data_IF_437013899667
#
_entry.id   IF_437013899667
#
_cell.length_a   1.000
_cell.length_b   1.000
_cell.length_c   1.000
_cell.angle_alpha   90.00
_cell.angle_beta   90.00
_cell.angle_gamma   90.00
#
_symmetry.space_group_name_H-M   'P 1'
#
loop_
_entity.id
_entity.type
_entity.pdbx_description
1 polymer ?
#
# COMPACT_ATOMS: atom_id res chain seq x y z
N UNK A 1 12.99 -1.45 -9.06
CA UNK A 1 12.23 -2.70 -9.74
C UNK A 1 11.87 -2.27 -10.99
N UNK A 2 10.69 -2.22 -10.51
CA UNK A 2 9.21 -2.05 -11.79
C UNK A 2 10.17 -0.50 -12.77
N UNK A 3 11.07 0.06 -12.35
CA UNK A 3 11.55 0.98 -13.47
C UNK A 3 12.56 0.55 -14.33
N UNK A 4 13.28 -0.58 -14.23
CA UNK A 4 14.43 -0.62 -14.49
C UNK A 4 14.57 -2.53 -15.12
N UNK A 5 13.73 -2.89 -14.46
CA UNK A 5 13.59 -4.70 -14.70
C UNK A 5 12.08 -5.14 -14.19
N UNK A 6 12.13 -6.70 -14.47
CA UNK A 6 10.70 -7.11 -14.11
C UNK A 6 11.01 -8.09 -12.80
N UNK A 7 10.00 -8.63 -12.22
CA UNK A 7 9.85 -9.17 -11.03
C UNK A 7 10.55 -10.92 -10.72
N UNK A 8 11.00 -10.90 -12.27
CA UNK A 8 12.01 -12.38 -12.41
C UNK A 8 13.21 -12.37 -12.18
N UNK A 9 13.94 -11.14 -12.39
CA UNK A 9 15.20 -10.65 -12.25
C UNK A 9 16.05 -11.69 -11.39
N UNK A 10 15.68 -12.03 -10.05
CA UNK A 10 16.52 -12.79 -9.35
C UNK A 10 16.88 -14.14 -9.79
N UNK A 11 16.16 -14.83 -10.56
CA UNK A 11 15.90 -16.02 -11.78
C UNK A 11 17.46 -16.19 -12.79
N UNK A 12 18.29 -16.58 -12.61
CA UNK A 12 19.37 -17.40 -13.39
C UNK A 12 18.78 -16.96 -14.75
N UNK A 13 19.54 -16.11 -15.85
CA UNK A 13 19.05 -15.90 -17.04
C UNK A 13 18.51 -17.17 -18.04
N UNK A 14 19.09 -18.45 -17.71
CA UNK A 14 18.03 -19.10 -18.26
C UNK A 14 16.74 -19.63 -18.20
N UNK A 15 16.45 -18.86 -16.70
CA UNK A 15 15.02 -18.94 -16.73
C UNK A 15 13.65 -18.03 -17.14
N UNK A 16 14.81 -16.69 -17.42
CA UNK A 16 14.15 -15.70 -18.34
C UNK A 16 13.75 -15.77 -19.93
N UNK A 17 12.83 -17.15 -19.96
CA UNK A 17 12.42 -17.61 -21.23
C UNK A 17 10.49 -17.48 -21.17
N UNK A 18 10.37 -17.11 -21.72
CA UNK A 18 8.75 -16.62 -21.85
C UNK A 18 8.04 -17.89 -22.02
N UNK A 19 8.55 -18.70 -22.54
CA UNK A 19 7.82 -19.84 -22.21
C UNK A 19 7.97 -20.83 -21.12
N UNK A 20 8.70 -20.70 -20.19
CA UNK A 20 8.99 -20.89 -19.13
C UNK A 20 8.25 -20.18 -17.70
N UNK A 21 8.30 -19.11 -17.90
CA UNK A 21 7.72 -18.33 -17.16
C UNK A 21 5.67 -18.69 -17.23
N UNK A 22 5.67 -18.70 -18.57
CA UNK A 22 3.91 -18.59 -18.82
C UNK A 22 3.32 -20.20 -18.31
N UNK A 23 4.48 -20.96 -17.44
CA UNK A 23 4.16 -22.38 -16.84
C UNK A 23 3.90 -21.90 -15.33
N UNK A 24 4.17 -20.76 -14.64
CA UNK A 24 4.80 -20.62 -13.36
C UNK A 24 2.67 -19.94 -13.01
N UNK A 25 1.89 -20.82 -12.35
CA UNK A 25 0.84 -20.88 -11.54
C UNK A 25 0.68 -19.42 -10.95
N UNK A 26 1.70 -19.44 -10.06
CA UNK A 26 1.23 -17.99 -9.59
C UNK A 26 2.68 -17.08 -8.73
N UNK A 27 2.54 -16.21 -8.43
CA UNK A 27 4.30 -15.60 -7.94
C UNK A 27 3.66 -14.75 -6.32
N UNK A 28 4.24 -15.40 -6.03
CA UNK A 28 4.12 -14.92 -4.55
C UNK A 28 4.83 -13.56 -3.90
N UNK A 29 4.96 -12.48 -3.74
CA UNK A 29 5.74 -11.65 -3.53
C UNK A 29 6.17 -12.04 -1.54
N UNK A 30 7.21 -12.14 -1.53
CA UNK A 30 7.86 -12.23 -0.26
C UNK A 30 7.49 -11.07 0.55
N UNK A 31 7.59 -9.75 0.04
CA UNK A 31 7.96 -8.32 0.67
C UNK A 31 6.65 -7.99 1.20
N UNK A 32 5.32 -8.96 0.51
CA UNK A 32 3.75 -8.76 1.07
C UNK A 32 3.82 -9.61 2.50
N UNK A 33 4.67 -10.71 2.86
CA UNK A 33 4.58 -11.49 3.82
C UNK A 33 5.23 -10.77 4.41
N UNK A 34 4.74 -11.16 6.02
CA UNK A 34 4.69 -10.71 7.36
C UNK A 34 6.45 -11.18 7.38
N UNK A 35 7.53 -10.93 8.44
CA UNK A 35 8.33 -11.79 9.40
C UNK A 35 8.11 -12.83 10.29
N UNK A 36 8.21 -13.74 10.47
CA UNK A 36 8.23 -14.72 11.14
C UNK A 36 8.57 -14.12 12.40
N UNK A 37 7.54 -14.00 13.73
CA UNK A 37 7.24 -13.75 14.89
C UNK A 37 7.13 -14.81 16.22
N UNK A 38 8.23 -14.29 17.10
CA UNK A 38 7.25 -15.51 18.47
C UNK A 38 6.20 -15.64 18.68
N UNK A 39 5.42 -14.48 18.41
CA UNK A 39 4.08 -14.49 18.76
C UNK A 39 2.72 -15.13 17.62
N UNK A 40 3.39 -15.27 16.29
CA UNK A 40 3.20 -16.25 15.82
C UNK A 40 3.22 -18.10 15.39
N UNK A 41 4.03 -17.89 16.55
CA UNK A 41 3.90 -19.83 16.62
C UNK A 41 2.86 -19.90 17.40
N UNK A 42 2.58 -21.31 17.31
CA UNK A 42 0.84 -22.05 18.24
C UNK A 42 1.74 -22.05 19.44
N UNK A 43 1.14 -21.66 20.96
CA UNK A 43 1.21 -22.51 21.69
C UNK A 43 1.13 -23.87 22.37
N UNK A 44 0.08 -24.22 21.16
CA UNK A 44 0.10 -25.88 21.69
C UNK A 44 0.92 -26.73 20.81
N UNK A 45 0.51 -27.96 20.89
CA UNK A 45 1.09 -29.05 20.36
C UNK A 45 1.16 -28.89 18.79
N UNK A 46 2.45 -28.96 17.83
CA UNK A 46 2.02 -28.69 16.58
C UNK A 46 2.54 -30.53 15.84
N UNK A 47 1.98 -30.67 14.40
CA UNK A 47 2.42 -32.15 13.80
C UNK A 47 3.79 -31.93 13.50
N UNK A 48 4.18 -33.59 13.84
CA UNK A 48 5.74 -33.69 13.40
C UNK A 48 5.87 -33.60 11.97
N UNK A 49 7.02 -33.11 11.39
CA UNK A 49 7.41 -32.85 9.96
C UNK A 49 6.61 -33.77 9.34
N UNK A 50 6.94 -34.94 9.68
CA UNK A 50 6.75 -36.16 8.31
C UNK A 50 4.98 -36.57 8.60
N UNK A 51 4.70 -36.32 10.15
CA UNK A 51 3.58 -36.26 9.68
C UNK A 51 2.63 -35.49 8.81
N UNK A 52 2.78 -34.23 8.99
CA UNK A 52 2.73 -33.22 8.26
C UNK A 52 2.37 -33.23 6.81
N UNK A 53 3.79 -34.29 6.55
CA UNK A 53 4.29 -34.01 4.91
C UNK A 53 3.32 -35.39 4.60
N UNK A 54 2.91 -36.42 5.08
CA UNK A 54 1.85 -37.53 4.94
C UNK A 54 0.71 -36.79 4.53
N UNK A 55 -0.01 -35.79 5.37
CA UNK A 55 -1.10 -34.98 5.74
C UNK A 55 -1.09 -34.09 3.90
N UNK A 56 -0.17 -33.26 3.89
CA UNK A 56 -0.48 -33.11 2.69
C UNK A 56 -0.17 -33.53 1.27
N UNK A 57 0.58 -34.85 1.24
CA UNK A 57 0.45 -35.88 0.17
C UNK A 57 -0.80 -36.50 0.29
N UNK A 58 -1.54 -36.57 0.99
CA UNK A 58 -3.03 -37.29 1.15
C UNK A 58 -3.73 -36.06 0.80
N UNK A 59 -4.00 -34.94 1.45
CA UNK A 59 -4.67 -33.91 0.21
C UNK A 59 -4.26 -33.06 -0.96
N UNK A 60 -3.09 -33.64 -1.24
CA UNK A 60 -2.74 -33.45 -3.01
C UNK A 60 -3.98 -34.33 -3.78
N UNK A 61 -4.23 -35.23 -3.55
CA UNK A 61 -5.54 -36.24 -4.30
C UNK A 61 -6.70 -35.60 -4.39
N UNK A 62 -6.91 -35.11 -3.45
CA UNK A 62 -7.92 -34.10 -3.35
C UNK A 62 -8.12 -33.13 -4.16
N UNK A 63 -9.15 -32.61 -4.94
CA UNK A 63 -9.56 -31.42 -5.94
C UNK A 63 -10.43 -30.37 -5.48
N UNK A 64 -9.71 -29.32 -4.55
CA UNK A 64 -10.84 -28.18 -4.40
C UNK A 64 -10.81 -26.97 -5.54
N UNK A 65 -10.23 -27.83 -6.77
CA UNK A 65 -10.62 -26.29 -8.18
C UNK A 65 -11.97 -25.82 -8.29
N UNK A 66 -12.92 -26.57 -8.07
CA UNK A 66 -14.13 -25.78 -8.55
C UNK A 66 -15.29 -25.28 -7.20
N UNK A 67 -14.41 -25.33 -6.18
CA UNK A 67 -14.97 -24.39 -4.95
C UNK A 67 -15.62 -23.11 -4.94
N UNK A 68 -14.54 -22.79 -5.80
CA UNK A 68 -14.87 -20.87 -6.05
C UNK A 68 -16.23 -20.54 -6.65
N UNK A 69 -16.47 -21.57 -7.93
CA UNK A 69 -17.75 -21.63 -9.22
C UNK A 69 -18.75 -21.51 -8.42
N UNK A 70 -19.00 -22.09 -6.90
CA UNK A 70 -20.08 -21.66 -6.04
C UNK A 70 -20.61 -20.69 -5.56
N UNK A 71 -19.62 -19.33 -5.49
CA UNK A 71 -19.89 -18.43 -5.17
C UNK A 71 -19.05 -16.88 -6.49
N UNK A 72 -18.31 -17.42 -7.28
CA UNK A 72 -18.23 -16.81 -8.40
C UNK A 72 -17.91 -17.10 -9.66
N UNK A 73 -17.66 -16.46 -10.51
CA UNK A 73 -17.71 -16.67 -12.09
C UNK A 73 -16.10 -16.25 -12.60
N UNK A 74 -15.15 -16.58 -13.03
CA UNK A 74 -13.54 -15.76 -13.01
C UNK A 74 -14.28 -15.47 -14.74
N UNK A 75 -13.59 -13.70 -15.05
CA UNK A 75 -13.82 -13.55 -16.14
C UNK A 75 -13.32 -15.16 -17.49
N UNK A 76 -14.15 -15.17 -18.69
CA UNK A 76 -14.42 -15.82 -19.68
C UNK A 76 -12.99 -15.70 -20.78
N UNK A 77 -12.80 -14.55 -20.47
CA UNK A 77 -11.94 -13.59 -21.28
C UNK A 77 -10.06 -14.26 -21.34
N UNK A 78 -9.95 -14.82 -19.96
CA UNK A 78 -8.75 -15.59 -20.00
C UNK A 78 -8.45 -17.43 -20.62
N UNK A 79 -7.75 -17.61 -20.86
CA UNK A 79 -6.85 -18.38 -21.27
C UNK A 79 -7.37 -20.07 -20.14
N UNK A 80 -7.68 -20.93 -20.91
CA UNK A 80 -7.54 -22.06 -20.22
C UNK A 80 -6.33 -22.38 -19.40
N UNK A 81 -5.26 -21.90 -20.03
CA UNK A 81 -4.23 -21.76 -19.24
C UNK A 81 -3.53 -21.00 -17.69
N UNK A 82 -4.35 -19.83 -17.99
CA UNK A 82 -4.53 -19.06 -17.33
C UNK A 82 -5.67 -19.41 -15.81
N UNK A 83 -6.85 -19.34 -16.59
CA UNK A 83 -8.29 -20.01 -15.29
C UNK A 83 -7.32 -21.40 -14.41
N UNK A 84 -6.78 -22.40 -15.35
CA UNK A 84 -6.26 -23.57 -14.33
C UNK A 84 -5.12 -23.56 -13.93
N UNK A 85 -4.15 -22.36 -13.49
CA UNK A 85 -3.07 -22.00 -12.77
C UNK A 85 -3.87 -21.09 -11.57
N UNK A 86 -5.01 -20.48 -12.21
CA UNK A 86 -5.84 -19.83 -10.72
C UNK A 86 -6.13 -20.90 -10.00
N UNK A 87 -7.15 -22.00 -10.38
CA UNK A 87 -7.43 -23.25 -9.70
C UNK A 87 -7.23 -23.55 -8.86
N UNK A 88 -6.09 -24.26 -10.07
CA UNK A 88 -4.99 -25.14 -9.08
C UNK A 88 -4.40 -24.48 -7.59
N UNK A 89 -4.02 -22.78 -8.06
CA UNK A 89 -3.48 -21.99 -7.11
C UNK A 89 -4.84 -22.14 -5.64
N UNK A 90 -5.84 -21.78 -5.76
CA UNK A 90 -7.12 -22.23 -5.06
C UNK A 90 -6.86 -22.98 -4.39
N UNK A 91 -7.26 -24.59 -5.32
CA UNK A 91 -7.11 -25.75 -4.30
C UNK A 91 -6.14 -25.74 -3.64
N UNK A 92 -4.76 -25.66 -4.21
CA UNK A 92 -3.46 -25.09 -3.13
C UNK A 92 -3.72 -24.34 -1.83
N UNK A 93 -4.48 -23.03 -1.79
CA UNK A 93 -4.90 -22.61 -0.66
C UNK A 93 -5.92 -23.17 0.19
N UNK A 94 -6.90 -23.25 -0.40
CA UNK A 94 -8.28 -24.08 0.11
C UNK A 94 -7.47 -25.79 1.48
N UNK A 95 -6.71 -26.41 0.58
CA UNK A 95 -6.24 -27.44 1.33
C UNK A 95 -5.46 -27.04 2.59
N UNK A 96 -4.61 -26.24 2.37
CA UNK A 96 -3.56 -25.66 3.48
C UNK A 96 -4.19 -24.41 4.59
N UNK A 97 -5.42 -23.95 4.42
CA UNK A 97 -5.93 -23.20 5.15
C UNK A 97 -7.30 -23.99 5.66
N UNK A 98 -8.03 -24.90 4.47
CA UNK A 98 -9.14 -25.14 5.11
C UNK A 98 -9.45 -27.05 4.84
N UNK A 99 -8.74 -27.44 5.11
CA UNK A 99 -8.18 -28.88 5.09
C UNK A 99 -9.29 -29.67 5.30
N UNK A 100 -10.35 -29.02 6.33
CA UNK A 100 -11.55 -29.96 6.90
C UNK A 100 -12.29 -29.27 5.70
N UNK A 101 -12.35 -28.01 4.94
CA UNK A 101 -13.58 -27.26 4.88
C UNK A 101 -14.12 -26.42 5.91
N UNK A 102 -15.15 -26.00 5.32
CA UNK A 102 -15.69 -24.94 6.16
C UNK A 102 -15.86 -23.55 5.83
N UNK A 103 -14.81 -23.44 5.05
CA UNK A 103 -14.77 -21.56 4.28
C UNK A 103 -16.03 -21.21 4.40
N UNK A 104 -16.66 -20.07 4.44
CA UNK A 104 -17.61 -18.84 4.37
C UNK A 104 -17.22 -18.08 2.89
N UNK A 105 -18.12 -17.92 2.51
CA UNK A 105 -18.02 -17.35 0.78
C UNK A 105 -16.65 -16.12 0.34
N UNK A 106 -17.35 -15.45 2.03
CA UNK A 106 -15.95 -14.41 2.15
C UNK A 106 -14.34 -15.05 2.29
N UNK A 107 -14.60 -15.95 2.73
CA UNK A 107 -13.09 -16.67 2.88
C UNK A 107 -12.57 -17.34 1.59
N UNK A 108 -13.30 -17.93 1.10
CA UNK A 108 -13.25 -17.83 -0.85
C UNK A 108 -12.94 -16.90 -1.95
N UNK A 109 -13.52 -15.53 -1.61
CA UNK A 109 -13.67 -14.56 -2.31
C UNK A 109 -11.51 -14.21 -1.82
N UNK A 110 -11.48 -13.91 -0.71
CA UNK A 110 -10.10 -13.52 -0.15
C UNK A 110 -8.93 -13.92 -0.90
N UNK A 111 -9.81 -15.67 -0.49
CA UNK A 111 -8.38 -16.87 -1.52
C UNK A 111 -8.28 -16.33 -3.12
N UNK A 112 -9.48 -16.30 -3.42
CA UNK A 112 -9.55 -15.90 -5.30
C UNK A 112 -8.99 -15.19 -5.62
N UNK A 113 -9.33 -13.23 -4.92
CA UNK A 113 -8.53 -12.34 -4.94
C UNK A 113 -6.92 -12.72 -5.10
N UNK A 114 -6.65 -13.01 -4.12
CA UNK A 114 -5.28 -14.00 -3.59
C UNK A 114 -4.05 -14.63 -5.15
N UNK A 115 -5.30 -15.32 -5.43
CA UNK A 115 -4.63 -16.53 -6.66
C UNK A 115 -4.96 -15.65 -7.75
N UNK A 116 -5.82 -14.53 -8.38
CA UNK A 116 -5.96 -14.02 -9.32
C UNK A 116 -4.75 -13.35 -9.20
N UNK A 117 -4.30 -12.75 -8.33
CA UNK A 117 -3.49 -11.08 -8.02
C UNK A 117 -2.12 -11.66 -8.32
N UNK A 118 -1.62 -13.07 -8.17
CA UNK A 118 -0.61 -14.05 -8.42
C UNK A 118 -0.58 -14.49 -9.41
N UNK A 119 -1.43 -14.76 -10.36
CA UNK A 119 -1.54 -15.01 -11.88
C UNK A 119 -1.44 -14.28 -13.02
N UNK A 120 -2.01 -12.67 -12.12
CA UNK A 120 -1.94 -11.51 -12.80
C UNK A 120 -0.58 -10.85 -12.76
N UNK A 121 0.42 -11.59 -11.71
CA UNK A 121 1.80 -10.50 -11.70
C UNK A 121 2.59 -11.49 -12.94
N UNK A 122 2.32 -13.38 -12.92
CA UNK A 122 3.23 -13.70 -13.86
C UNK A 122 2.80 -13.19 -14.92
N UNK A 123 1.21 -12.98 -15.74
CA UNK A 123 0.89 -12.12 -16.90
C UNK A 123 1.54 -10.68 -17.62
N UNK A 124 1.17 -10.33 -15.77
CA UNK A 124 1.91 -8.66 -16.04
C UNK A 124 3.91 -8.88 -16.68
N UNK A 125 4.27 -9.85 -16.05
CA UNK A 125 5.81 -9.63 -16.31
C UNK A 125 5.98 -10.48 -17.31
N UNK A 126 5.41 -11.54 -17.89
CA UNK A 126 5.92 -11.89 -19.01
C UNK A 126 5.24 -10.83 -19.96
N UNK A 127 4.23 -10.39 -20.45
CA UNK A 127 4.02 -9.24 -21.16
C UNK A 127 5.21 -7.84 -21.43
N UNK A 128 6.17 -7.90 -19.97
CA UNK A 128 7.05 -6.85 -19.70
C UNK A 128 8.34 -7.64 -20.53
N UNK A 129 8.18 -8.98 -20.19
CA UNK A 129 9.43 -9.41 -20.92
C UNK A 129 9.55 -9.90 -22.68
N UNK A 130 8.29 -10.21 -23.28
CA UNK A 130 8.00 -10.35 -24.48
C UNK A 130 6.29 -10.27 -24.74
N UNK A 131 6.32 -8.99 -25.44
CA UNK A 131 5.33 -8.26 -25.70
C UNK A 131 4.19 -9.02 -26.87
N UNK A 132 4.70 -9.97 -27.30
CA UNK A 132 3.95 -10.88 -28.41
C UNK A 132 2.83 -11.19 -27.99
N UNK A 133 3.04 -11.66 -26.54
CA UNK A 133 1.92 -12.20 -25.50
C UNK A 133 0.50 -11.49 -25.13
N UNK A 134 -0.83 -11.46 -25.46
CA UNK A 134 -1.93 -10.87 -25.61
C UNK A 134 -1.84 -9.91 -24.08
N UNK A 135 -2.96 -8.54 -23.93
CA UNK A 135 -3.22 -8.35 -22.24
C UNK A 135 -4.02 -9.11 -21.80
N UNK A 136 -4.20 -9.48 -20.42
CA UNK A 136 -5.04 -10.45 -20.00
C UNK A 136 -6.10 -9.56 -19.19
N UNK A 137 -7.28 -9.37 -19.17
CA UNK A 137 -8.27 -8.73 -17.55
C UNK A 137 -8.44 -9.95 -16.93
N UNK A 138 -8.03 -9.40 -15.47
CA UNK A 138 -7.95 -10.29 -14.57
C UNK A 138 -9.57 -9.73 -13.96
N UNK A 139 -10.08 -10.43 -13.81
CA UNK A 139 -11.50 -10.15 -12.71
C UNK A 139 -12.76 -11.02 -12.80
N UNK A 140 -13.05 -11.29 -11.35
CA UNK A 140 -14.31 -12.16 -11.43
C UNK A 140 -15.43 -11.10 -10.91
N UNK A 141 -16.67 -12.22 -10.90
CA UNK A 141 -17.90 -11.89 -10.88
C UNK A 141 -18.37 -12.61 -9.51
N UNK A 142 -19.32 -11.39 -9.01
CA UNK A 142 -19.55 -12.79 -7.76
C UNK A 142 -21.41 -12.73 -7.77
N UNK A 143 -21.90 -13.52 -7.07
CA UNK A 143 -23.66 -13.77 -6.89
C UNK A 143 -24.19 -12.23 -7.47
N UNK A 144 -23.98 -10.90 -6.76
CA UNK A 144 -24.81 -9.90 -7.59
C UNK A 144 -24.85 -9.70 -8.92
N UNK A 145 -23.80 -9.68 -9.61
CA UNK A 145 -23.52 -9.51 -11.06
C UNK A 145 -22.25 -8.49 -11.44
N UNK A 146 -21.57 -8.37 -10.50
CA UNK A 146 -20.69 -6.93 -10.13
C UNK A 146 -19.51 -7.21 -10.60
N UNK A 147 -18.68 -6.31 -11.64
CA UNK A 147 -17.75 -7.20 -11.82
C UNK A 147 -16.30 -6.77 -10.61
N UNK A 148 -15.20 -7.32 -10.28
CA UNK A 148 -14.39 -6.94 -9.46
C UNK A 148 -12.87 -7.30 -10.42
N UNK A 149 -12.57 -6.11 -10.73
CA UNK A 149 -11.11 -5.93 -11.19
C UNK A 149 -10.30 -6.24 -10.20
N UNK A 150 -9.14 -7.33 -10.15
CA UNK A 150 -7.98 -7.58 -9.68
C UNK A 150 -6.70 -6.68 -9.81
N UNK A 151 -6.36 -5.39 -9.07
CA UNK A 151 -4.95 -5.08 -9.00
C UNK A 151 -4.21 -5.45 -8.32
N UNK A 152 -2.92 -5.55 -8.37
CA UNK A 152 -1.21 -5.62 -7.93
C UNK A 152 -1.31 -5.01 -7.05
N UNK A 153 -0.73 -5.11 -6.12
CA UNK A 153 0.35 -3.68 -4.63
C UNK A 153 0.83 -3.11 -5.90
N UNK A 154 1.67 -3.56 -6.24
CA UNK A 154 2.50 -2.57 -7.48
C UNK A 154 2.01 -1.75 -8.67
N UNK A 155 0.78 -2.18 -9.20
CA UNK A 155 0.08 -1.80 -9.68
C UNK A 155 -0.67 -0.39 -9.07
N UNK A 156 -0.98 -0.68 -7.99
CA UNK A 156 -1.54 0.85 -6.98
C UNK A 156 -0.78 1.58 -6.53
N UNK A 157 0.75 0.98 -6.57
CA UNK A 157 1.65 1.86 -5.57
C UNK A 157 2.27 2.90 -6.65
N UNK A 158 2.88 2.36 -8.07
CA UNK A 158 3.54 2.55 -8.56
C UNK A 158 2.70 2.86 -10.38
N UNK A 159 1.60 3.40 -10.75
CA UNK A 159 1.20 3.26 -11.83
C UNK A 159 1.50 3.61 -12.83
N UNK A 160 2.23 4.98 -12.47
CA UNK A 160 3.22 5.81 -13.33
C UNK A 160 4.54 4.92 -14.16
N UNK A 161 4.75 3.78 -13.57
CA UNK A 161 6.06 2.60 -13.49
C UNK A 161 5.19 1.28 -13.93
N UNK A 162 4.32 0.69 -13.31
CA UNK A 162 3.74 -0.72 -14.33
C UNK A 162 3.29 -0.85 -15.10
N UNK A 163 2.90 -0.30 -16.11
CA UNK A 163 2.75 -0.45 -17.78
C UNK A 163 3.73 0.12 -18.43
N UNK A 164 5.17 0.68 -17.85
CA UNK A 164 6.48 0.77 -18.73
C UNK A 164 7.14 -0.32 -19.00
N UNK A 165 7.25 -0.16 -20.79
CA UNK A 165 8.24 -1.62 -21.15
C UNK A 165 9.39 -1.22 -20.74
N UNK A 166 9.91 -2.55 -20.37
CA UNK A 166 11.42 -2.30 -20.36
C UNK A 166 12.79 -1.74 -21.30
N UNK A 167 13.06 -0.62 -21.09
CA UNK A 167 13.90 -0.22 -22.55
C UNK A 167 15.20 -1.34 -22.76
N UNK A 168 14.44 -1.87 -23.79
CA UNK A 168 15.17 -2.76 -24.61
C UNK A 168 16.42 -2.57 -25.38
N UNK A 169 17.45 -2.20 -25.30
CA UNK A 169 18.69 -1.38 -25.94
C UNK A 169 18.74 -0.13 -25.75
N UNK A 170 20.29 0.10 -24.83
CA UNK A 170 20.76 1.45 -24.80
C UNK A 170 21.84 1.89 -26.10
N UNK A 171 21.20 2.32 -27.34
CA UNK A 171 21.85 1.74 -28.62
C UNK A 171 20.83 2.69 -29.43
N UNK A 172 19.60 2.93 -29.19
CA UNK A 172 18.54 3.40 -30.22
C UNK A 172 17.88 4.78 -29.53
N UNK A 173 18.40 5.73 -28.47
CA UNK A 173 17.46 6.62 -27.93
C UNK A 173 17.95 8.12 -28.95
N UNK A 174 18.18 8.11 -30.19
CA UNK A 174 17.94 8.98 -31.21
C UNK A 174 17.70 8.43 -32.16
N UNK A 175 15.91 8.86 -32.29
CA UNK A 175 15.43 8.90 -33.70
C UNK A 175 13.98 8.61 -33.43
N UNK A 176 13.20 10.03 -33.71
CA UNK A 176 11.97 10.18 -33.92
C UNK A 176 10.46 9.31 -33.00
N UNK A 177 9.85 10.06 -32.31
CA UNK A 177 8.63 9.80 -31.89
C UNK A 177 7.95 10.69 -33.08
N UNK A 178 7.28 9.24 -34.13
CA UNK A 178 6.02 9.58 -34.76
C UNK A 178 4.95 9.25 -34.47
N UNK A 179 4.39 10.78 -34.48
CA UNK A 179 2.97 10.90 -33.96
C UNK A 179 2.59 10.83 -35.28
N UNK A 180 1.33 9.42 -35.27
CA UNK A 180 0.65 9.65 -35.94
C UNK A 180 -1.16 10.08 -35.35
N UNK A 181 -1.51 11.26 -35.59
CA UNK A 181 -2.82 11.41 -36.25
C UNK A 181 -2.33 12.53 -36.84
N UNK A 182 -3.00 12.84 -38.28
CA UNK A 182 -3.16 14.15 -39.47
C UNK A 182 -4.11 14.39 -38.60
N UNK A 183 -4.46 15.34 -38.24
CA UNK A 183 -5.03 16.59 -38.95
C UNK A 183 -4.60 17.84 -38.94
N UNK A 184 -4.86 18.41 -40.32
CA UNK A 184 -4.06 19.91 -40.67
C UNK A 184 -4.40 21.04 -40.25
N UNK A 185 -3.97 22.06 -40.18
CA UNK A 185 -4.27 23.70 -40.04
C UNK A 185 -3.19 24.51 -39.96
N UNK A 186 -2.63 25.68 -40.88
CA UNK A 186 -1.60 25.89 -41.35
C UNK A 186 -0.86 27.03 -39.46
N UNK A 187 0.18 27.44 -39.99
CA UNK A 187 1.05 28.51 -39.40
C UNK A 187 0.69 29.83 -38.92
N UNK A 188 1.46 30.19 -37.51
CA UNK A 188 2.61 30.69 -37.36
C UNK A 188 2.67 31.46 -36.22
N UNK A 189 4.20 31.54 -36.22
CA UNK A 189 5.20 32.31 -35.32
C UNK A 189 5.50 32.27 -33.70
N UNK A 190 6.64 31.62 -33.48
CA UNK A 190 7.53 32.32 -32.63
C UNK A 190 6.85 32.33 -30.92
N UNK A 191 7.74 31.73 -30.33
CA UNK A 191 8.39 32.50 -28.73
C UNK A 191 9.24 31.01 -28.48
N UNK A 192 10.33 31.61 -27.74
CA UNK A 192 11.18 31.06 -27.25
C UNK A 192 11.22 30.18 -26.17
N UNK A 193 11.68 29.16 -26.33
CA UNK A 193 11.63 27.80 -25.02
C UNK A 193 12.67 28.57 -24.05
N UNK A 194 11.77 29.02 -23.19
CA UNK A 194 12.19 28.75 -21.74
C UNK A 194 12.16 27.24 -21.06
N UNK A 195 12.89 26.37 -20.60
CA UNK A 195 12.45 25.73 -19.67
C UNK A 195 11.05 25.57 -19.21
N UNK A 196 10.20 24.47 -18.93
CA UNK A 196 8.68 24.54 -18.49
C UNK A 196 9.06 23.73 -17.07
N UNK A 197 9.55 24.51 -16.24
CA UNK A 197 9.40 23.59 -14.72
C UNK A 197 8.08 22.94 -14.76
N UNK A 198 7.85 21.83 -14.42
CA UNK A 198 6.83 20.91 -14.18
C UNK A 198 6.25 21.27 -12.89
N UNK A 199 5.61 22.74 -12.77
CA UNK A 199 4.84 22.31 -11.28
C UNK A 199 4.02 21.30 -11.30
N UNK A 200 3.70 20.40 -10.33
CA UNK A 200 3.04 19.49 -10.29
C UNK A 200 1.31 20.35 -10.30
N UNK A 201 0.55 20.12 -11.29
CA UNK A 201 -1.38 20.06 -11.27
C UNK A 201 -1.54 19.90 -10.01
N UNK A 202 -1.77 20.70 -8.89
CA UNK A 202 -2.97 20.50 -7.95
C UNK A 202 -4.12 19.74 -8.05
N UNK A 203 -4.00 18.29 -7.74
CA UNK A 203 -4.90 17.50 -7.83
C UNK A 203 -5.88 18.24 -6.64
N UNK A 204 -6.89 17.58 -7.49
CA UNK A 204 -8.38 18.59 -7.04
C UNK A 204 -8.51 17.50 -5.45
N UNK A 205 -9.07 18.12 -4.07
CA UNK A 205 -9.00 17.52 -2.91
C UNK A 205 -10.43 16.55 -3.06
N UNK A 206 -10.39 15.24 -2.57
CA UNK A 206 -12.23 14.56 -2.88
C UNK A 206 -12.01 14.25 -1.10
N UNK A 207 -13.56 13.73 -0.71
CA UNK A 207 -14.13 13.23 0.07
C UNK A 207 -13.74 11.67 -0.25
N UNK A 208 -13.63 11.03 0.47
CA UNK A 208 -13.66 9.82 0.53
C UNK A 208 -13.21 8.42 1.31
N UNK A 209 -13.37 7.58 1.74
CA UNK A 209 -13.11 6.07 2.37
C UNK A 209 -12.06 5.38 1.86
N UNK A 210 -10.60 5.32 2.22
CA UNK A 210 -9.22 4.60 1.88
C UNK A 210 -8.95 3.65 2.79
N UNK A 211 -8.91 2.47 2.48
CA UNK A 211 -8.51 1.49 3.15
C UNK A 211 -6.68 1.38 2.64
N UNK A 212 -5.65 0.75 3.68
CA UNK A 212 -4.31 0.13 3.43
C UNK A 212 -4.70 -1.15 4.00
N UNK A 213 -3.79 -1.62 2.92
CA UNK A 213 -3.73 -3.18 3.39
C UNK A 213 -2.25 -3.10 4.25
N UNK A 214 -1.99 -3.77 5.26
CA UNK A 214 -1.32 -4.20 5.95
C UNK A 214 0.91 -4.39 5.39
N UNK A 215 1.62 -4.40 5.72
CA UNK A 215 3.20 -4.79 4.84
C UNK A 215 3.04 -3.86 4.03
N UNK A 216 2.47 -3.17 3.56
CA UNK A 216 2.59 -2.12 1.80
C UNK A 216 3.66 -1.17 2.76
N UNK A 217 4.45 -0.22 1.56
CA UNK A 217 5.33 0.87 1.83
C UNK A 217 4.99 1.54 0.72
N UNK A 218 5.61 2.97 1.22
CA UNK A 218 5.11 3.86 -0.32
C UNK A 218 4.33 4.77 0.50
N UNK A 219 3.98 5.16 1.66
CA UNK A 219 2.95 5.99 2.22
C UNK A 219 3.81 7.02 3.86
N UNK A 220 3.16 8.12 3.20
CA UNK A 220 3.94 9.07 4.45
C UNK A 220 2.78 10.08 5.01
N UNK A 221 3.02 10.67 6.21
CA UNK A 221 2.08 11.82 6.77
C UNK A 221 2.26 12.54 5.55
N UNK A 222 2.94 13.31 4.71
CA UNK A 222 2.61 13.80 3.66
C UNK A 222 1.54 13.75 2.29
N UNK A 223 1.84 12.20 2.00
CA UNK A 223 1.15 11.68 0.78
C UNK A 223 -0.30 11.45 1.56
N UNK A 224 -0.68 11.12 3.00
CA UNK A 224 -2.40 11.28 3.01
C UNK A 224 -2.63 12.11 3.53
N UNK A 225 -1.77 13.37 4.49
CA UNK A 225 -2.52 14.33 4.74
C UNK A 225 -2.15 15.74 4.24
N UNK A 226 -1.00 15.87 3.68
CA UNK A 226 -0.42 17.05 3.07
C UNK A 226 -1.51 17.74 2.62
N UNK A 227 -1.98 17.02 1.24
CA UNK A 227 -3.03 18.11 0.52
C UNK A 227 -4.05 18.91 1.30
N UNK A 228 -4.24 17.96 2.51
CA UNK A 228 -5.67 18.37 3.48
C UNK A 228 -5.38 19.26 4.25
N UNK A 229 -4.18 19.97 4.76
CA UNK A 229 -3.59 20.71 5.35
C UNK A 229 -3.28 21.65 5.05
N UNK A 230 -3.11 21.99 3.66
CA UNK A 230 -2.69 23.15 2.55
C UNK A 230 -3.37 24.09 2.82
N UNK A 231 -2.61 25.56 3.08
CA UNK A 231 -3.56 26.79 4.20
C UNK A 231 -4.10 26.80 5.48
N UNK A 232 -3.99 25.47 6.36
CA UNK A 232 -4.73 25.37 7.77
C UNK A 232 -3.53 26.16 8.29
N UNK A 233 -4.71 27.29 9.34
CA UNK A 233 -3.86 28.09 10.19
C UNK A 233 -3.55 27.48 11.46
N UNK A 234 -5.09 26.42 11.64
CA UNK A 234 -4.96 25.85 12.86
C UNK A 234 -5.61 24.13 13.00
N UNK A 235 -4.83 23.33 13.33
CA UNK A 235 -5.32 21.52 13.14
C UNK A 235 -4.82 21.15 14.48
N UNK A 236 -5.75 20.45 14.89
CA UNK A 236 -6.29 20.01 15.90
C UNK A 236 -6.21 18.56 15.29
N UNK A 237 -5.96 17.53 16.18
CA UNK A 237 -5.11 16.31 16.34
C UNK A 237 -5.20 15.82 17.60
N UNK A 238 -6.72 14.64 17.21
CA UNK A 238 -7.36 14.22 18.73
C UNK A 238 -6.45 12.24 18.20
N UNK A 239 -5.85 11.78 19.00
CA UNK A 239 -5.48 10.35 18.96
C UNK A 239 -4.91 10.40 20.73
N UNK A 240 -6.03 9.26 21.47
CA UNK A 240 -5.55 8.66 22.62
C UNK A 240 -4.55 8.08 22.66
N UNK A 241 -3.63 7.85 21.95
CA UNK A 241 -2.47 6.64 22.00
C UNK A 241 -1.35 7.25 21.37
N UNK A 242 -0.91 8.45 21.89
CA UNK A 242 0.10 9.15 21.89
C UNK A 242 0.85 9.02 22.99
N UNK A 243 1.36 7.77 23.50
CA UNK A 243 1.94 7.78 24.73
C UNK A 243 3.05 7.18 24.92
N UNK A 244 3.45 6.26 23.86
CA UNK A 244 4.94 5.91 24.19
C UNK A 244 6.07 6.49 22.73
N UNK A 245 7.20 5.81 23.13
CA UNK A 245 8.03 7.22 22.61
C UNK A 245 8.04 7.52 21.07
N UNK A 246 7.80 6.18 20.19
CA UNK A 246 7.41 5.84 19.01
C UNK A 246 6.41 6.31 18.48
N UNK A 247 5.53 6.64 19.49
CA UNK A 247 4.18 7.33 19.05
C UNK A 247 4.51 8.90 19.04
N UNK A 248 5.08 9.72 20.15
CA UNK A 248 4.93 10.52 19.91
C UNK A 248 6.30 11.21 18.95
N UNK A 249 7.02 9.89 18.81
CA UNK A 249 8.01 10.30 17.50
C UNK A 249 7.06 10.91 16.18
N UNK A 250 5.90 9.86 15.79
CA UNK A 250 4.82 9.72 14.92
C UNK A 250 4.30 11.17 15.14
N UNK A 251 3.91 11.68 16.18
CA UNK A 251 3.58 13.37 16.66
C UNK A 251 4.64 14.02 15.86
N UNK A 252 5.48 14.16 16.43
CA UNK A 252 6.88 15.47 15.73
C UNK A 252 6.93 15.18 13.78
N UNK A 253 7.02 13.73 13.81
CA UNK A 253 6.96 13.74 12.04
C UNK A 253 5.67 14.05 11.55
N UNK A 254 4.65 14.62 12.55
CA UNK A 254 3.69 14.90 11.64
C UNK A 254 3.67 16.42 11.75
N UNK A 255 4.14 17.41 12.70
CA UNK A 255 4.51 18.39 13.24
C UNK A 255 5.63 18.78 11.86
N UNK A 256 6.38 17.87 11.72
CA UNK A 256 7.64 18.48 11.00
C UNK A 256 7.30 18.16 9.08
N UNK A 257 6.27 17.43 8.74
CA UNK A 257 5.39 17.35 8.00
C UNK A 257 4.77 18.91 7.74
N UNK A 258 3.70 19.55 8.39
CA UNK A 258 3.46 20.86 8.49
C UNK A 258 4.56 21.99 8.43
N UNK A 259 5.45 21.66 8.80
CA UNK A 259 6.83 22.73 8.96
C UNK A 259 7.09 22.89 7.62
N UNK A 260 7.33 21.73 6.90
CA UNK A 260 7.70 21.48 5.60
C UNK A 260 6.76 22.24 4.43
N UNK A 261 5.48 21.91 4.92
CA UNK A 261 4.68 22.23 3.97
C UNK A 261 4.10 23.70 3.81
N UNK A 262 3.95 23.94 5.04
CA UNK A 262 3.79 26.33 5.13
C UNK A 262 5.01 26.91 4.89
N UNK A 263 3.92 28.06 4.37
CA UNK A 263 4.84 29.45 3.75
C UNK A 263 5.62 29.41 4.68
N UNK A 264 7.18 30.36 4.61
CA UNK A 264 8.26 30.51 5.46
C UNK A 264 7.28 31.56 6.62
N UNK A 265 6.45 32.69 5.94
CA UNK A 265 5.70 33.21 6.53
C UNK A 265 4.43 33.24 7.29
N UNK A 266 4.27 31.64 7.03
CA UNK A 266 2.87 31.70 7.44
C UNK A 266 3.33 31.29 9.25
N UNK A 267 2.40 31.08 10.29
CA UNK A 267 2.15 30.44 11.33
C UNK A 267 1.07 29.72 11.47
N UNK A 268 1.47 28.37 12.01
CA UNK A 268 0.34 27.16 12.34
C UNK A 268 0.15 27.02 13.29
N UNK A 269 -0.56 26.70 14.49
CA UNK A 269 -1.30 26.07 15.21
C UNK A 269 -1.59 24.89 15.64
N UNK A 270 -0.91 24.00 16.26
CA UNK A 270 -1.07 22.73 16.11
C UNK A 270 -1.09 22.42 17.28
N UNK A 271 -2.25 21.87 17.67
CA UNK A 271 -3.25 21.37 18.99
C UNK A 271 -3.34 19.75 19.21
N UNK A 272 -2.54 18.73 19.74
CA UNK A 272 -2.92 18.00 19.86
C UNK A 272 -3.82 17.27 21.42
N UNK A 273 -4.85 16.30 21.33
CA UNK A 273 -5.49 16.23 22.88
C UNK A 273 -5.09 14.41 22.44
N UNK A 274 -4.78 13.63 23.75
CA UNK A 274 -4.49 12.78 23.87
C UNK A 274 -4.49 11.97 25.13
N UNK A 275 -4.73 10.80 25.69
CA UNK A 275 -4.59 9.83 26.73
C UNK A 275 -3.35 9.81 27.26
N UNK A 276 -3.84 9.74 28.83
CA UNK A 276 -2.30 9.48 30.08
C UNK A 276 -2.00 8.40 29.76
N UNK A 277 -0.45 8.07 29.58
CA UNK A 277 -0.02 6.61 29.94
C UNK A 277 0.16 6.50 31.47
N UNK A 278 -0.95 5.43 31.86
CA UNK A 278 -0.95 5.06 33.21
C UNK A 278 0.23 4.16 33.58
N UNK A 279 1.40 3.81 33.03
CA UNK A 279 2.71 3.69 33.27
C UNK A 279 3.65 4.57 33.47
N UNK A 280 3.61 5.64 32.82
CA UNK A 280 4.68 6.55 32.70
C UNK A 280 4.47 8.09 31.77
N UNK A 281 3.44 8.53 32.93
CA UNK A 281 2.94 9.69 32.26
C UNK A 281 4.22 10.79 32.89
N UNK A 282 4.72 10.75 33.36
CA UNK A 282 5.80 11.82 33.28
C UNK A 282 6.93 11.85 32.18
N UNK A 283 7.12 10.56 31.80
CA UNK A 283 7.86 10.61 30.84
C UNK A 283 7.12 10.62 29.05
N UNK A 284 5.73 10.56 29.12
CA UNK A 284 5.18 10.97 28.13
C UNK A 284 5.23 12.53 27.80
N UNK A 285 4.75 13.21 29.18
CA UNK A 285 4.78 14.73 29.69
C UNK A 285 6.04 15.61 28.86
N UNK A 286 7.22 14.90 29.51
CA UNK A 286 8.58 15.30 29.36
C UNK A 286 9.09 15.38 27.68
N UNK A 287 8.49 13.97 27.06
CA UNK A 287 8.48 13.74 25.33
C UNK A 287 7.23 14.85 24.58
N UNK A 288 6.06 15.27 25.19
CA UNK A 288 5.54 15.80 24.47
C UNK A 288 6.01 17.72 24.57
N UNK A 289 6.62 17.39 25.94
CA UNK A 289 7.25 19.13 25.89
C UNK A 289 8.75 19.43 25.16
N UNK A 290 9.11 18.37 24.99
CA UNK A 290 10.38 18.28 24.56
C UNK A 290 10.00 18.89 22.61
N UNK A 291 8.67 18.30 21.99
CA UNK A 291 7.48 18.94 21.03
C UNK A 291 8.10 19.85 20.88
N UNK A 292 7.04 21.04 21.43
CA UNK A 292 7.09 22.23 22.24
C UNK A 292 8.03 23.09 21.76
N UNK A 293 9.18 22.75 22.63
CA UNK A 293 10.29 23.07 22.61
C UNK A 293 11.34 23.37 21.41
N UNK A 294 11.10 21.60 20.35
CA UNK A 294 11.44 21.78 19.37
C UNK A 294 10.79 22.98 18.39
N UNK A 295 9.88 23.43 18.57
CA UNK A 295 8.74 24.12 17.57
C UNK A 295 9.44 25.56 17.33
N UNK A 296 10.18 25.94 18.64
CA UNK A 296 10.55 27.32 19.02
C UNK A 296 11.14 27.93 17.61
N UNK A 297 10.57 28.87 17.54
CA UNK A 297 11.25 29.86 15.95
C UNK A 297 11.12 28.82 14.54
N UNK A 298 10.16 28.07 14.34
CA UNK A 298 9.89 26.83 13.08
C UNK A 298 8.86 27.89 12.56
N UNK A 299 8.58 28.68 13.33
CA UNK A 299 6.98 29.12 12.59
C UNK A 299 5.25 28.45 12.98
N UNK A 300 5.59 27.00 13.93
CA UNK A 300 4.41 26.11 14.05
C UNK A 300 4.83 26.13 15.53
N UNK A 301 3.47 26.49 15.90
CA UNK A 301 2.86 26.74 17.84
C UNK A 301 2.53 25.10 18.29
N UNK A 302 3.14 24.15 18.87
CA UNK A 302 2.29 22.93 19.16
C UNK A 302 2.46 23.29 20.55
N UNK A 303 1.11 22.71 20.54
CA UNK A 303 0.37 22.69 21.89
C UNK A 303 -0.46 21.61 22.30
N UNK A 304 -0.61 20.62 23.58
CA UNK A 304 -0.83 19.72 24.10
C UNK A 304 -1.87 19.54 25.23
N UNK A 305 -3.15 18.97 25.59
CA UNK A 305 -3.46 18.53 26.30
C UNK A 305 -3.88 16.83 26.84
N UNK A 306 -4.08 16.32 27.49
CA UNK A 306 -4.94 15.38 27.83
C UNK A 306 -6.67 15.61 27.93
N UNK A 307 -6.99 14.33 27.72
CA UNK A 307 -7.93 14.55 27.62
C UNK A 307 -8.82 13.89 28.68
N UNK A 308 -9.26 14.57 29.49
CA UNK A 308 -10.01 14.52 30.62
C UNK A 308 -11.45 13.94 30.96
N UNK A 309 -11.54 13.87 29.69
CA UNK A 309 -13.45 13.39 29.85
C UNK A 309 -13.35 12.05 29.63
N UNK A 310 -12.67 10.98 29.63
CA UNK A 310 -12.53 9.70 29.52
C UNK A 310 -13.12 8.83 28.28
N UNK A 311 -14.34 10.01 27.51
CA UNK A 311 -15.01 9.36 26.50
C UNK A 311 -14.38 9.13 24.89
N UNK A 312 -12.86 10.09 24.95
CA UNK A 312 -12.30 10.32 23.71
C UNK A 312 -11.68 8.98 22.99
N UNK A 313 -12.56 7.92 22.86
CA UNK A 313 -11.81 7.03 21.45
C UNK A 313 -11.95 7.89 20.04
N UNK A 314 -12.40 8.73 19.83
CA UNK A 314 -12.13 9.43 18.36
C UNK A 314 -10.33 9.87 18.13
N UNK A 315 -10.10 9.37 16.78
CA UNK A 315 -9.54 9.57 16.31
C UNK A 315 -9.04 10.67 14.76
N UNK A 316 -8.86 11.21 14.80
CA UNK A 316 -9.31 12.50 13.54
C UNK A 316 -8.01 13.60 13.71
N UNK A 317 -8.18 14.17 12.62
CA UNK A 317 -7.23 15.53 12.54
C UNK A 317 -8.45 16.66 11.88
N UNK A 318 -8.61 17.64 12.42
CA UNK A 318 -9.79 18.59 12.33
C UNK A 318 -8.57 19.57 11.89
N UNK A 319 -9.07 20.74 10.82
CA UNK A 319 -8.05 21.73 10.30
C UNK A 319 -9.61 23.07 10.02
N UNK A 320 -9.16 24.24 10.05
CA UNK A 320 -9.78 25.10 10.14
C UNK A 320 -9.44 25.79 8.23
N UNK A 321 -8.96 24.64 7.61
CA UNK A 321 -9.32 24.76 6.39
C UNK A 321 -10.89 23.90 5.50
N UNK A 322 -11.44 23.43 6.51
CA UNK A 322 -12.93 22.74 6.35
C UNK A 322 -12.35 20.77 5.73
N UNK A 323 -11.39 20.53 6.77
CA UNK A 323 -11.24 19.29 6.49
C UNK A 323 -11.53 18.86 7.91
N UNK A 324 -11.87 17.21 7.71
CA UNK A 324 -11.94 16.50 9.10
C UNK A 324 -11.25 15.26 8.49
N UNK A 325 -10.39 14.62 9.09
CA UNK A 325 -10.31 13.47 8.31
C UNK A 325 -9.75 12.51 10.08
N UNK A 326 -11.03 11.27 9.57
CA UNK A 326 -11.00 10.39 10.30
C UNK A 326 -10.00 8.90 10.32
N UNK A 327 -9.70 8.87 11.37
CA UNK A 327 -8.50 7.89 11.21
C UNK A 327 -8.99 6.40 12.10
N UNK A 328 -8.64 5.15 11.60
CA UNK A 328 -9.04 4.23 12.59
C UNK A 328 -7.72 3.97 13.34
N UNK A 329 -6.44 4.34 13.59
CA UNK A 329 -5.28 3.91 14.03
C UNK A 329 -4.78 4.97 14.71
N UNK A 330 -5.46 6.51 14.35
CA UNK A 330 -4.78 7.72 14.82
C UNK A 330 -3.59 7.53 13.99
N UNK A 331 -2.64 8.10 14.60
CA UNK A 331 -0.85 8.44 13.36
C UNK A 331 -0.52 7.63 14.29
N UNK A 332 -0.66 6.04 14.76
CA UNK A 332 0.55 4.93 15.10
C UNK A 332 -0.05 4.33 13.38
N UNK A 333 0.42 4.46 12.51
CA UNK A 333 -0.06 3.43 11.34
C UNK A 333 1.23 2.62 11.01
N UNK A 334 2.17 3.27 11.21
CA UNK A 334 3.27 2.75 11.03
C UNK A 334 3.70 1.01 11.67
N UNK A 335 4.60 -0.24 11.47
CA UNK A 335 4.79 -0.53 12.29
C UNK A 335 6.26 -0.59 13.04
N UNK A 336 6.41 -1.10 14.09
CA UNK A 336 7.42 -0.96 14.34
C UNK A 336 8.71 -1.09 13.75
N UNK A 337 10.15 -0.39 14.34
CA UNK A 337 10.77 -0.76 13.09
C UNK A 337 11.97 -2.00 13.72
N UNK A 338 12.08 -2.81 12.66
CA UNK A 338 13.03 -4.15 12.98
C UNK A 338 14.16 -3.92 13.51
N UNK A 339 14.17 -3.76 14.79
CA UNK A 339 15.59 -3.70 15.11
C UNK A 339 16.80 -4.54 14.54
N UNK A 340 17.19 -3.39 13.57
CA UNK A 340 18.49 -4.19 13.26
C UNK A 340 19.82 -3.55 13.63
N UNK A 341 21.23 -3.73 14.02
CA UNK A 341 22.25 -3.50 14.43
C UNK A 341 22.61 -2.45 12.89
N UNK A 342 22.36 -1.46 12.88
CA UNK A 342 23.00 -0.16 11.58
C UNK A 342 21.73 0.38 11.25
N UNK A 343 21.86 1.24 10.39
CA UNK A 343 21.30 1.70 9.35
C UNK A 343 19.98 1.88 9.14
N UNK A 344 19.24 2.21 8.87
CA UNK A 344 18.28 2.12 8.35
C UNK A 344 17.14 2.78 7.81
N UNK A 345 17.07 2.86 5.97
CA UNK A 345 15.54 4.27 5.77
C UNK A 345 14.75 4.98 6.08
N UNK A 346 14.08 3.67 6.59
CA UNK A 346 12.97 3.01 7.63
C UNK A 346 13.14 4.36 8.91
N UNK A 347 14.37 4.25 9.48
CA UNK A 347 14.57 5.23 10.30
C UNK A 347 14.19 7.07 9.93
N UNK A 348 14.38 7.46 9.17
CA UNK A 348 14.43 8.63 8.82
C UNK A 348 12.80 9.04 7.11
N UNK A 349 13.35 7.84 6.43
CA UNK A 349 12.03 7.73 5.64
C UNK A 349 10.42 7.29 5.85
N UNK A 350 9.51 7.96 6.08
CA UNK A 350 8.12 7.20 6.65
C UNK A 350 7.96 6.25 4.85
N UNK A 351 8.25 6.51 3.87
CA UNK A 351 8.08 6.11 2.94
C UNK A 351 8.59 4.54 2.48
N UNK A 352 9.47 4.19 3.87
CA UNK A 352 10.35 3.26 3.94
C UNK A 352 9.78 1.83 4.47
N UNK A 353 8.79 2.74 5.90
CA UNK A 353 8.15 1.74 6.78
C UNK A 353 7.00 0.90 6.54
N UNK A 354 7.16 -0.30 6.98
CA UNK A 354 6.01 -1.07 6.61
C UNK A 354 4.80 -0.53 7.51
N UNK A 355 3.82 -0.46 6.46
CA UNK A 355 2.18 -0.02 7.82
C UNK A 355 1.56 -1.36 8.33
N UNK A 356 0.80 -1.09 8.96
CA UNK A 356 -0.23 -1.69 9.58
C UNK A 356 -1.59 -1.48 9.14
N UNK A 357 -2.17 -2.41 9.11
CA UNK A 357 -4.07 -2.24 8.49
C UNK A 357 -4.08 -1.23 8.64
N UNK A 358 -5.28 0.09 7.99
CA UNK A 358 -5.64 1.10 8.62
C UNK A 358 -6.49 1.96 7.17
N UNK A 359 -7.70 2.84 8.00
CA UNK A 359 -8.28 3.30 6.63
C UNK A 359 -8.15 4.39 7.64
N UNK A 360 -8.76 5.75 6.47
CA UNK A 360 -8.55 7.09 6.46
C UNK A 360 -10.15 7.48 5.86
N UNK A 361 -11.02 8.25 6.16
CA UNK A 361 -11.91 9.20 5.68
C UNK A 361 -11.63 10.74 5.84
N UNK A 362 -11.72 11.06 4.66
CA UNK A 362 -11.62 12.54 4.34
C UNK A 362 -13.22 12.91 3.78
N UNK A 363 -13.89 13.86 5.41
CA UNK A 363 -14.85 14.64 5.61
C UNK A 363 -14.21 16.06 5.15
N UNK A 364 -15.31 16.93 4.47
CA UNK A 364 -15.43 18.37 4.38
C UNK A 364 -16.29 18.51 5.07
N UNK A 365 -15.97 19.83 6.30
CA UNK A 365 -16.40 20.49 7.08
C UNK A 365 -16.85 21.82 6.52
N UNK A 366 -18.29 22.15 6.56
CA UNK A 366 -18.83 23.57 6.00
C UNK A 366 -18.23 24.54 6.77
#
# INVERSE_FOLDING_TARGET
>A
MLKNSDLFEALPPQFHDSAFIDRLHAYLPGWEVDVIRGEMFTRGYGFIVDYLAEILRHLRQEDFSNRPDQHFSISEKISSRDRDAVYKTMSGLLKVIFPAGGESAEDVEELLKLALESRKRVKDQLFRIDATYPEVDFFYTGSDGEKRRIQTVEEQEFPQFYHKKPAQDPKQDDREAHDTDEEVIEENQTNKEQPRQIVPKKAKLEEGHHVFAENRKGISYDSLFGSYIDGAQRIVVTDPYIRYFYQIKNMMEFVEMVIRRKAPEDQVAIHLVTGPDDGNIHKQRELLESITEACVGSGVEFTWAFDTSGTGHARDIVTDAGWKIVLDRGLDIFQAPLRRDGFSLSDRLQEHRMLKSFYVTYVRTE
#
